data_IF_002377622016
#
_entry.id   IF_002377622016
#
_cell.length_a   1.000
_cell.length_b   1.000
_cell.length_c   1.000
_cell.angle_alpha   90.00
_cell.angle_beta   90.00
_cell.angle_gamma   90.00
#
_symmetry.space_group_name_H-M   'P 1'
#
loop_
_entity.id
_entity.type
_entity.pdbx_description
1 polymer ?
#
# COMPACT_ATOMS: atom_id res chain seq x y z
N UNK A 1 -22.84 -49.47 5.44
CA UNK A 1 -22.50 -49.13 6.03
C UNK A 1 -21.04 -48.30 5.71
N UNK A 2 -21.61 -46.84 5.68
CA UNK A 2 -20.26 -45.90 5.31
C UNK A 2 -19.01 -45.64 5.73
N UNK A 3 -17.77 -45.87 5.29
CA UNK A 3 -16.59 -45.02 5.82
C UNK A 3 -16.15 -44.78 4.74
N UNK A 4 -16.83 -43.32 4.03
CA UNK A 4 -15.46 -42.56 3.29
C UNK A 4 -15.24 -41.34 3.70
N UNK A 5 -13.47 -42.13 4.51
CA UNK A 5 -12.51 -40.99 5.01
C UNK A 5 -11.83 -40.51 3.90
N UNK A 6 -12.46 -39.17 3.80
CA UNK A 6 -11.68 -38.21 2.78
C UNK A 6 -10.56 -37.20 4.32
N UNK A 7 -9.50 -37.88 3.63
CA UNK A 7 -8.01 -37.50 4.99
C UNK A 7 -7.37 -37.39 3.79
N UNK A 8 -6.84 -36.60 2.79
CA UNK A 8 -6.92 -34.59 3.69
C UNK A 8 -6.54 -34.18 2.81
N UNK A 9 -6.46 -32.52 2.98
CA UNK A 9 -6.25 -31.51 1.97
C UNK A 9 -5.34 -31.37 1.38
N UNK A 10 -4.85 -31.72 -0.33
CA UNK A 10 -3.84 -31.64 -1.34
C UNK A 10 -4.72 -30.34 -1.69
N UNK A 11 -4.46 -29.16 -0.97
CA UNK A 11 -4.44 -27.73 -1.40
C UNK A 11 -3.11 -27.04 -0.62
N UNK A 12 -1.93 -27.43 0.06
CA UNK A 12 -1.35 -26.95 0.83
C UNK A 12 -0.06 -26.65 0.05
N UNK A 13 -0.01 -26.97 -0.66
CA UNK A 13 1.78 -27.18 -1.69
C UNK A 13 1.85 -26.15 -2.98
N UNK A 14 0.87 -25.56 -3.02
CA UNK A 14 1.14 -24.32 -3.98
C UNK A 14 0.65 -22.74 -3.33
N UNK A 15 1.87 -22.24 -2.76
CA UNK A 15 1.76 -21.52 -1.77
C UNK A 15 1.09 -20.30 -2.96
N UNK A 16 0.31 -19.33 -3.13
CA UNK A 16 -0.41 -17.91 -3.44
C UNK A 16 1.34 -17.43 -4.13
N UNK A 17 1.73 -17.22 -5.59
CA UNK A 17 2.92 -16.88 -5.82
C UNK A 17 3.11 -15.16 -5.23
N UNK A 18 2.20 -14.49 -4.68
CA UNK A 18 2.22 -12.78 -3.96
C UNK A 18 2.52 -13.14 -2.20
N UNK A 19 2.26 -14.25 -2.14
CA UNK A 19 2.62 -14.13 -1.07
C UNK A 19 4.26 -14.36 -0.34
N UNK A 20 4.99 -14.56 -1.54
CA UNK A 20 6.41 -14.88 -1.81
C UNK A 20 6.88 -13.03 -1.84
N UNK A 21 6.12 -12.40 -2.02
CA UNK A 21 6.25 -10.74 -2.01
C UNK A 21 6.01 -9.89 -0.90
N UNK A 22 5.44 -10.70 0.12
CA UNK A 22 5.25 -9.94 1.67
C UNK A 22 6.27 -10.60 2.43
N UNK A 23 7.05 -9.61 3.39
CA UNK A 23 7.96 -9.40 4.13
C UNK A 23 8.00 -8.81 5.16
N UNK A 24 7.89 -9.05 6.49
CA UNK A 24 7.39 -8.75 7.98
C UNK A 24 9.05 -8.20 8.18
N UNK A 25 8.92 -6.73 8.73
CA UNK A 25 10.36 -5.87 9.11
C UNK A 25 10.39 -6.24 10.58
N UNK A 26 9.23 -6.24 11.27
CA UNK A 26 9.21 -6.68 12.93
C UNK A 26 9.67 -7.63 13.26
N UNK A 27 10.32 -7.48 14.79
CA UNK A 27 10.71 -8.75 15.31
C UNK A 27 10.10 -9.14 15.97
N UNK A 28 10.17 -10.42 16.41
CA UNK A 28 9.11 -11.24 17.51
C UNK A 28 7.57 -12.08 16.56
N UNK A 29 7.73 -11.88 15.22
CA UNK A 29 6.81 -12.66 14.18
C UNK A 29 6.79 -14.28 14.24
N UNK A 30 5.74 -14.74 15.11
CA UNK A 30 5.71 -16.13 14.84
C UNK A 30 5.09 -16.53 13.21
N UNK A 31 5.04 -17.79 12.75
CA UNK A 31 4.76 -18.60 12.10
C UNK A 31 3.67 -18.09 11.54
N UNK A 32 2.72 -18.74 12.84
CA UNK A 32 1.10 -18.48 12.96
C UNK A 32 0.56 -17.01 12.41
N UNK A 33 0.71 -16.04 12.99
CA UNK A 33 0.83 -14.89 12.65
C UNK A 33 1.34 -14.24 11.16
N UNK A 34 2.41 -14.76 10.60
CA UNK A 34 2.64 -14.62 9.67
C UNK A 34 1.61 -15.19 8.74
N UNK A 35 1.44 -16.46 8.60
CA UNK A 35 0.24 -16.87 7.51
C UNK A 35 -0.99 -16.35 8.08
N UNK A 36 -1.80 -15.94 8.95
CA UNK A 36 -2.75 -15.08 9.21
C UNK A 36 -2.75 -13.87 8.53
N UNK A 37 -1.99 -13.15 8.48
CA UNK A 37 -1.56 -11.75 7.60
C UNK A 37 -1.71 -11.83 6.34
N UNK A 38 -0.89 -13.18 6.02
CA UNK A 38 -0.67 -13.47 4.20
C UNK A 38 -2.19 -13.56 4.28
N UNK A 39 -2.85 -14.50 4.34
CA UNK A 39 -4.60 -15.13 4.33
C UNK A 39 -5.26 -13.77 4.26
N UNK A 40 -5.12 -13.31 4.86
CA UNK A 40 -5.88 -11.41 5.05
C UNK A 40 -5.30 -10.43 4.22
N UNK A 41 -4.36 -10.46 3.65
CA UNK A 41 -3.71 -9.48 3.39
C UNK A 41 -4.01 -10.29 0.99
N UNK A 42 -4.34 -11.44 0.74
CA UNK A 42 -4.61 -12.51 0.11
C UNK A 42 -6.18 -11.76 -0.29
N UNK A 43 -6.78 -12.36 0.33
CA UNK A 43 -7.87 -12.23 0.52
C UNK A 43 -8.78 -10.47 0.29
N UNK A 44 -8.13 -9.46 0.74
CA UNK A 44 -8.52 -7.88 0.86
C UNK A 44 -8.00 -7.80 -1.00
N UNK A 45 -6.88 -8.46 -1.15
CA UNK A 45 -6.58 -8.21 -2.85
C UNK A 45 -7.45 -8.70 -3.64
N UNK A 46 -7.68 -10.30 -3.37
CA UNK A 46 -9.09 -10.55 -4.01
C UNK A 46 -10.17 -9.99 -4.44
N UNK A 47 -10.67 -9.13 -2.99
CA UNK A 47 -11.99 -8.24 -3.05
C UNK A 47 -11.75 -7.01 -3.87
N UNK A 48 -10.39 -6.08 -3.96
CA UNK A 48 -9.83 -5.22 -4.21
C UNK A 48 -9.87 -5.18 -5.88
N UNK A 49 -9.55 -5.96 -6.53
CA UNK A 49 -10.25 -6.42 -7.91
C UNK A 49 -11.50 -5.92 -8.34
N UNK A 50 -12.17 -6.37 -7.56
CA UNK A 50 -13.49 -6.12 -8.20
C UNK A 50 -13.62 -4.72 -8.41
N UNK A 51 -13.59 -3.36 -7.90
CA UNK A 51 -13.75 -2.17 -7.47
C UNK A 51 -12.67 -1.41 -8.87
N UNK A 52 -12.60 -1.36 -10.35
CA UNK A 52 -12.02 0.00 -10.73
C UNK A 52 -11.98 1.01 -10.14
N UNK A 53 -11.09 1.56 -9.43
CA UNK A 53 -11.10 2.75 -9.17
C UNK A 53 -10.44 3.55 -10.32
N UNK A 54 -11.63 4.14 -10.71
CA UNK A 54 -11.51 5.25 -11.57
C UNK A 54 -10.12 6.11 -11.45
N UNK A 55 -8.99 6.20 -12.27
CA UNK A 55 -7.58 6.75 -12.27
C UNK A 55 -8.16 8.27 -12.47
N UNK A 56 -8.66 8.67 -11.20
CA UNK A 56 -8.66 10.34 -11.68
C UNK A 56 -7.13 10.80 -11.54
N UNK A 57 -6.30 11.43 -12.57
CA UNK A 57 -5.45 11.47 -13.01
C UNK A 57 -4.81 12.89 -12.15
N UNK A 58 -3.46 11.59 -11.24
CA UNK A 58 -3.59 12.65 -10.14
C UNK A 58 -2.63 13.93 -9.97
N UNK A 59 -3.66 14.77 -9.38
CA UNK A 59 -3.41 15.99 -9.49
C UNK A 59 -2.53 15.77 -8.00
N UNK A 60 -1.18 15.81 -8.04
CA UNK A 60 -0.30 16.07 -7.38
C UNK A 60 -0.42 17.01 -6.26
N UNK A 61 -0.66 16.81 -4.97
CA UNK A 61 -0.86 17.85 -3.87
C UNK A 61 0.26 18.96 -3.75
N UNK A 62 1.33 18.54 -4.03
CA UNK A 62 2.73 19.49 -4.04
C UNK A 62 2.69 19.95 -5.46
N UNK A 63 2.04 19.94 -6.70
CA UNK A 63 1.79 20.54 -7.75
C UNK A 63 1.17 21.90 -7.51
N UNK A 64 0.01 21.58 -6.55
CA UNK A 64 -0.96 22.80 -6.41
C UNK A 64 -0.14 23.66 -5.19
N UNK A 65 0.64 22.68 -4.26
CA UNK A 65 1.51 24.30 -3.68
C UNK A 65 2.67 24.85 -3.71
N UNK A 66 3.03 24.09 -5.51
CA UNK A 66 4.12 24.77 -5.81
C UNK A 66 3.90 25.99 -6.94
N UNK A 67 2.38 25.66 -6.99
CA UNK A 67 1.67 27.29 -8.03
C UNK A 67 1.78 28.56 -6.86
N UNK A 68 1.50 28.22 -5.42
CA UNK A 68 1.38 29.53 -4.76
C UNK A 68 2.81 30.07 -4.13
N UNK A 69 3.55 29.42 -4.49
CA UNK A 69 5.02 29.93 -4.49
C UNK A 69 5.75 30.39 -5.38
N UNK A 70 5.13 30.29 -7.09
CA UNK A 70 5.76 31.11 -7.84
C UNK A 70 5.05 32.30 -8.12
N UNK A 71 4.12 32.89 -6.89
CA UNK A 71 3.69 34.33 -7.32
C UNK A 71 5.12 35.29 -7.46
N UNK A 72 5.19 36.27 -8.18
CA UNK A 72 5.81 37.19 -8.26
C UNK A 72 6.01 37.89 -6.57
N UNK A 73 7.66 37.94 -6.14
CA UNK A 73 7.75 38.29 -4.25
C UNK A 73 7.67 39.79 -4.41
N UNK A 74 6.52 40.30 -3.86
CA UNK A 74 6.78 41.94 -3.40
C UNK A 74 7.83 42.14 -2.57
N UNK A 75 9.55 42.89 -3.33
CA UNK A 75 10.43 42.88 -1.73
C UNK A 75 10.43 44.97 -1.40
N UNK A 76 10.14 45.09 -0.52
CA UNK A 76 9.94 46.14 -0.11
C UNK A 76 10.10 46.20 1.24
N UNK A 77 9.88 47.87 2.10
CA UNK A 77 9.76 47.75 3.58
C UNK A 77 8.58 47.23 4.01
N UNK A 78 8.89 45.75 5.26
CA UNK A 78 7.67 45.26 6.00
C UNK A 78 7.42 44.21 5.11
N UNK A 79 8.23 43.72 3.63
CA UNK A 79 7.83 42.79 2.93
C UNK A 79 9.40 42.25 2.64
N UNK A 80 9.86 41.13 3.28
CA UNK A 80 11.13 40.48 2.61
C UNK A 80 12.61 41.03 2.65
N UNK A 81 13.38 41.00 3.20
CA UNK A 81 14.89 40.88 2.39
C UNK A 81 15.28 40.12 1.46
N UNK A 82 16.03 40.25 0.99
CA UNK A 82 16.83 39.37 -0.06
C UNK A 82 18.46 38.60 1.13
N UNK A 83 18.06 37.97 0.69
CA UNK A 83 19.40 37.13 1.49
C UNK A 83 20.10 37.67 0.85
N UNK A 84 21.54 38.66 1.24
CA UNK A 84 22.53 39.15 0.15
C UNK A 84 23.50 38.19 0.18
N UNK A 85 23.98 38.33 -0.93
CA UNK A 85 25.49 37.14 -1.74
C UNK A 85 25.69 35.96 -1.11
#
# INVERSE_FOLDING_TARGET
MADEYTTGGAGAAEGDERAAAIRFITRDVTDEEAAAVTAVLLAALDEGVAEPTATEPGRDRWVRSGAAMRAPLAVGPGNWARSAC
#
